data_IF_933763037028
#
_entry.id   IF_933763037028
#
_cell.length_a   1.000
_cell.length_b   1.000
_cell.length_c   1.000
_cell.angle_alpha   90.00
_cell.angle_beta   90.00
_cell.angle_gamma   90.00
#
_symmetry.space_group_name_H-M   'P 1'
#
loop_
_entity.id
_entity.type
_entity.pdbx_description
1 polymer ?
#
# COMPACT_ATOMS: atom_id res chain seq x y z
N UNK A 1 0.92 -4.22 15.67
CA UNK A 1 -0.07 -4.11 15.08
C UNK A 1 -1.15 -3.90 16.28
N UNK A 2 -2.23 -3.05 16.13
CA UNK A 2 -3.24 -3.21 17.21
C UNK A 2 -4.69 -2.61 16.49
N UNK A 3 -5.61 -2.84 16.88
CA UNK A 3 -7.12 -2.48 16.69
C UNK A 3 -6.93 -1.05 15.49
N UNK A 4 -6.36 -0.36 14.94
CA UNK A 4 -6.03 0.62 14.61
C UNK A 4 -5.72 0.65 13.23
N UNK A 5 -4.84 -1.18 12.90
CA UNK A 5 -4.85 -1.47 11.78
C UNK A 5 -4.68 -2.41 11.17
N UNK A 6 -5.07 -3.11 9.91
CA UNK A 6 -5.26 -4.59 9.38
C UNK A 6 -3.89 -5.43 9.84
N UNK A 7 -4.26 -6.59 9.99
CA UNK A 7 -3.69 -7.31 10.47
C UNK A 7 -3.04 -8.21 9.23
N UNK A 8 -1.06 -7.78 8.83
CA UNK A 8 -0.94 -8.13 7.96
C UNK A 8 -0.85 -9.78 7.45
N UNK A 9 -1.80 -9.67 6.62
CA UNK A 9 -1.87 -11.31 5.71
C UNK A 9 -0.69 -11.85 5.39
N UNK A 10 -0.45 -13.42 4.51
CA UNK A 10 0.34 -13.86 3.86
C UNK A 10 0.22 -13.58 2.72
N UNK A 11 -0.65 -13.10 1.82
CA UNK A 11 -0.57 -12.90 0.33
C UNK A 11 -0.01 -11.60 0.50
N UNK A 12 0.57 -10.30 1.53
CA UNK A 12 1.02 -9.56 1.69
C UNK A 12 2.67 -9.59 1.61
N UNK A 13 3.25 -10.94 1.62
CA UNK A 13 4.39 -11.12 1.40
C UNK A 13 4.80 -11.39 0.07
N UNK A 14 3.72 -11.83 -0.62
CA UNK A 14 3.91 -12.07 -1.93
C UNK A 14 4.33 -10.56 -2.72
N UNK A 15 3.32 -9.62 -2.36
CA UNK A 15 3.67 -8.00 -2.31
C UNK A 15 5.09 -7.67 -2.39
N UNK A 16 5.86 -7.80 -1.00
CA UNK A 16 7.08 -7.63 -0.93
C UNK A 16 7.89 -8.27 -1.45
N UNK A 17 7.63 -9.77 -1.64
CA UNK A 17 8.59 -10.44 -2.88
C UNK A 17 8.60 -9.83 -4.36
N UNK A 18 7.71 -9.84 -4.68
CA UNK A 18 7.41 -9.11 -6.14
C UNK A 18 8.04 -7.43 -6.38
N UNK A 19 8.33 -6.78 -5.11
CA UNK A 19 8.93 -5.68 -4.64
C UNK A 19 10.64 -6.08 -4.92
N UNK A 20 10.92 -6.62 -4.09
CA UNK A 20 12.38 -7.41 -4.09
C UNK A 20 12.70 -7.84 -4.89
N UNK A 21 12.55 -8.36 -6.19
CA UNK A 21 12.59 -8.72 -7.36
C UNK A 21 13.14 -7.24 -8.36
N UNK A 22 12.36 -6.54 -8.02
CA UNK A 22 12.63 -4.83 -9.04
C UNK A 22 13.69 -4.25 -8.10
N UNK A 23 14.32 -4.50 -6.92
CA UNK A 23 15.41 -3.66 -6.17
C UNK A 23 16.09 -3.13 -6.60
N UNK A 24 16.54 -1.94 -6.89
CA UNK A 24 17.25 -1.40 -6.85
C UNK A 24 18.39 -0.58 -5.81
N UNK A 25 19.74 -0.19 -6.01
CA UNK A 25 20.21 0.48 -4.53
C UNK A 25 19.67 2.08 -4.75
N UNK A 26 19.36 2.61 -3.40
CA UNK A 26 19.17 3.82 -3.26
C UNK A 26 17.43 4.01 -3.86
N UNK A 27 17.02 3.10 -4.09
CA UNK A 27 15.26 3.23 -4.37
C UNK A 27 14.29 4.43 -3.52
N UNK A 28 13.65 5.17 -4.14
CA UNK A 28 13.25 5.49 -3.52
C UNK A 28 10.94 4.71 -3.71
N UNK A 29 11.08 4.01 -2.52
CA UNK A 29 9.48 3.77 -2.17
C UNK A 29 8.19 4.75 -1.79
N UNK A 30 7.23 4.48 -2.45
CA UNK A 30 5.73 5.19 -1.98
C UNK A 30 5.42 4.00 -1.46
N UNK A 31 4.44 3.86 -0.02
CA UNK A 31 3.70 2.79 -0.35
C UNK A 31 2.39 4.03 0.65
N UNK A 32 0.81 3.57 -0.58
CA UNK A 32 0.04 3.74 -0.47
C UNK A 32 -1.52 2.93 0.71
N UNK A 33 -1.72 3.72 1.85
CA UNK A 33 -2.23 3.12 2.38
C UNK A 33 -1.66 2.36 3.33
N UNK A 34 -0.39 2.54 3.84
CA UNK A 34 0.68 2.01 4.26
C UNK A 34 0.14 1.38 5.94
N UNK A 35 -0.76 1.42 6.59
CA UNK A 35 -1.34 0.98 7.67
C UNK A 35 -0.64 0.98 8.40
N UNK A 36 0.31 -0.40 8.94
CA UNK A 36 1.23 -0.34 9.86
C UNK A 36 2.51 -0.09 9.50
N UNK A 37 2.74 0.19 8.15
CA UNK A 37 3.74 0.17 7.48
C UNK A 37 4.55 -1.20 7.36
N UNK A 38 4.22 -2.36 7.14
CA UNK A 38 4.67 -3.74 7.13
C UNK A 38 5.25 -3.74 5.86
N UNK A 39 4.76 -3.63 4.54
CA UNK A 39 4.96 -3.33 3.53
C UNK A 39 6.55 -2.72 3.08
N UNK A 40 5.93 -1.36 3.40
CA UNK A 40 7.47 -0.48 3.18
C UNK A 40 8.43 -0.72 3.62
N UNK A 41 8.47 -1.02 5.45
CA UNK A 41 9.16 -1.12 6.29
C UNK A 41 10.20 -2.85 6.17
N UNK A 42 9.65 -3.64 5.55
CA UNK A 42 9.92 -4.71 4.65
C UNK A 42 11.03 -4.83 3.50
N UNK A 43 10.13 -4.11 2.47
CA UNK A 43 10.76 -3.66 1.41
C UNK A 43 12.21 -2.84 1.55
N UNK A 44 12.37 -1.84 2.77
CA UNK A 44 13.26 -0.89 3.34
C UNK A 44 14.50 -1.43 4.08
N UNK A 45 14.08 -2.54 4.91
CA UNK A 45 15.10 -3.52 5.55
C UNK A 45 15.72 -4.24 4.30
N UNK A 46 15.36 -4.69 3.12
CA UNK A 46 16.41 -5.39 2.36
C UNK A 46 16.63 -4.75 1.27
N UNK A 47 16.55 -3.28 1.30
CA UNK A 47 17.26 -2.41 0.36
C UNK A 47 18.60 -1.86 0.68
N UNK A 48 19.58 -1.26 0.35
CA UNK A 48 20.81 -0.85 0.52
C UNK A 48 20.60 0.45 0.20
N UNK A 49 20.53 1.57 1.13
CA UNK A 49 20.59 3.04 0.95
C UNK A 49 19.17 3.32 0.67
N UNK A 50 18.20 2.31 0.67
CA UNK A 50 16.55 2.99 0.00
C UNK A 50 15.43 3.64 1.28
N UNK A 51 15.22 4.91 0.64
CA UNK A 51 14.30 5.40 1.30
C UNK A 51 12.43 5.53 1.04
N UNK A 52 11.71 5.46 1.75
CA UNK A 52 10.65 5.27 1.45
C UNK A 52 9.51 6.50 2.41
N UNK A 53 8.25 6.87 2.15
CA UNK A 53 7.26 7.23 2.05
C UNK A 53 6.26 6.21 2.85
N UNK A 54 5.75 6.51 3.52
CA UNK A 54 4.18 5.69 3.87
C UNK A 54 3.24 6.92 4.01
N UNK A 55 2.14 7.01 3.56
CA UNK A 55 0.82 7.46 3.51
C UNK A 55 0.24 6.60 4.24
N UNK A 56 -0.82 7.06 4.82
CA UNK A 56 -2.32 6.74 5.38
C UNK A 56 -3.37 7.75 5.55
N UNK A 57 -4.70 7.46 5.62
CA UNK A 57 -5.65 8.80 5.89
C UNK A 57 -5.77 8.74 7.21
N UNK A 58 -5.66 7.49 8.17
CA UNK A 58 -5.00 7.24 9.60
C UNK A 58 -3.95 7.24 10.20
N UNK A 59 -4.03 8.85 11.04
CA UNK A 59 -2.87 8.90 12.17
C UNK A 59 -3.01 8.09 12.75
N UNK A 60 -3.89 7.21 13.52
CA UNK A 60 -3.82 6.16 14.50
C UNK A 60 -2.63 4.76 13.92
N UNK A 61 -3.20 4.75 12.74
CA UNK A 61 -2.08 3.78 11.51
C UNK A 61 -0.50 4.30 11.37
N UNK A 62 -0.80 5.55 11.37
CA UNK A 62 0.47 5.96 11.17
C UNK A 62 2.10 6.12 12.30
N UNK A 63 0.71 6.32 13.70
CA UNK A 63 1.49 6.00 14.83
C UNK A 63 1.85 4.63 15.32
N UNK A 64 1.42 3.29 14.53
CA UNK A 64 1.77 2.06 15.03
C UNK A 64 3.21 2.01 13.69
N UNK A 65 3.02 2.43 12.26
CA UNK A 65 4.22 2.59 11.37
C UNK A 65 5.61 3.33 11.83
N UNK A 66 5.68 4.59 12.76
CA UNK A 66 6.54 4.92 13.05
C UNK A 66 7.41 4.03 14.49
N UNK A 67 6.31 3.77 14.81
CA UNK A 67 6.75 2.64 15.99
C UNK A 67 7.37 1.58 15.38
N UNK A 68 7.21 0.95 14.70
CA UNK A 68 7.45 -0.09 13.96
C UNK A 68 8.80 0.37 12.92
N UNK A 69 8.69 1.30 12.24
CA UNK A 69 9.93 1.63 11.92
C UNK A 69 11.40 1.80 12.88
N UNK A 70 11.08 2.18 14.55
CA UNK A 70 11.98 2.70 15.24
C UNK A 70 12.94 1.40 15.38
N UNK A 71 11.30 0.18 16.22
CA UNK A 71 11.82 -0.98 16.73
C UNK A 71 12.56 -1.63 15.14
N UNK A 72 12.19 -1.52 13.68
CA UNK A 72 13.51 -1.51 12.84
C UNK A 72 14.85 -1.08 12.69
N UNK A 73 14.81 -0.01 13.38
CA UNK A 73 16.21 0.83 12.76
C UNK A 73 16.26 1.62 11.56
N UNK A 74 15.16 2.20 11.12
CA UNK A 74 14.50 2.38 9.82
C UNK A 74 13.80 3.92 9.57
N UNK A 75 14.00 4.97 11.30
CA UNK A 75 13.44 6.29 11.08
C UNK A 75 14.03 7.07 10.60
N UNK A 76 15.23 7.38 10.10
CA UNK A 76 15.92 7.76 9.26
C UNK A 76 15.67 7.53 7.67
N UNK A 77 15.17 6.65 7.31
CA UNK A 77 15.09 5.95 5.83
C UNK A 77 13.46 6.46 5.52
N UNK A 78 12.57 6.93 6.73
CA UNK A 78 10.91 6.31 6.02
C UNK A 78 10.63 7.70 6.89
N UNK A 79 9.26 8.38 5.98
CA UNK A 79 8.66 9.54 6.07
C UNK A 79 7.05 8.79 6.22
N UNK A 80 6.21 9.71 7.29
CA UNK A 80 4.82 8.94 7.23
C UNK A 80 4.04 10.26 7.44
N UNK A 81 3.03 10.13 6.22
CA UNK A 81 2.42 11.17 5.64
C UNK A 81 0.77 11.15 6.05
N UNK A 82 -0.05 11.71 6.77
CA UNK A 82 -1.10 12.11 6.70
C UNK A 82 -1.73 12.90 5.72
N UNK A 83 -2.28 11.58 4.51
CA UNK A 83 -2.97 12.04 3.28
C UNK A 83 -3.75 11.37 2.61
N UNK A 84 -5.02 11.68 1.95
CA UNK A 84 -5.52 11.20 0.84
C UNK A 84 -4.86 10.83 0.10
N UNK A 85 -4.48 9.28 -0.40
CA UNK A 85 -3.49 9.01 -1.48
C UNK A 85 -2.17 9.78 -1.55
N UNK A 86 -2.80 10.63 -2.55
CA UNK A 86 -1.37 11.38 -3.31
C UNK A 86 -1.12 12.57 -3.18
N UNK A 87 -2.47 13.48 -2.36
CA UNK A 87 -2.44 14.74 -1.98
C UNK A 87 -1.59 15.30 -1.47
N UNK A 88 -0.70 15.04 -0.94
CA UNK A 88 0.75 15.36 -0.31
C UNK A 88 2.05 14.51 -0.14
N UNK A 89 1.85 13.59 -1.29
CA UNK A 89 2.58 12.91 -2.39
C UNK A 89 3.68 13.77 -3.11
N UNK A 90 5.29 13.59 -2.99
CA UNK A 90 6.25 14.45 -3.20
C UNK A 90 7.36 13.15 -4.05
N UNK A 91 6.74 12.95 -5.18
CA UNK A 91 7.73 12.54 -6.13
C UNK A 91 8.65 12.92 -6.92
N UNK A 92 9.79 12.29 -7.97
CA UNK A 92 9.02 10.87 -8.62
C UNK A 92 9.58 10.07 -7.54
N UNK A 93 9.16 8.87 -7.71
CA UNK A 93 9.36 7.38 -6.97
C UNK A 93 9.82 6.63 -8.08
N UNK A 94 10.47 5.65 -7.46
CA UNK A 94 10.81 4.59 -8.51
C UNK A 94 10.27 3.15 -8.46
N UNK A 95 9.02 3.01 -7.27
CA UNK A 95 8.09 2.13 -6.84
C UNK A 95 7.37 2.72 -5.93
N UNK A 96 6.17 2.51 -6.23
CA UNK A 96 4.73 2.90 -5.93
C UNK A 96 4.32 1.32 -5.47
N UNK A 97 3.87 0.99 -4.10
CA UNK A 97 2.98 0.04 -3.55
C UNK A 97 1.69 0.22 -2.84
N UNK A 98 0.83 -0.34 -3.15
CA UNK A 98 -0.42 -0.78 -2.46
C UNK A 98 -0.97 -1.72 -1.88
N UNK A 99 -1.37 -1.94 -0.59
CA UNK A 99 -2.45 -2.54 0.03
C UNK A 99 -4.06 -1.73 0.34
N UNK A 100 -4.52 -1.39 -0.80
CA UNK A 100 -5.90 -0.81 -0.59
C UNK A 100 -7.04 -1.69 -0.10
N UNK A 101 -7.66 -0.87 0.67
CA UNK A 101 -9.19 -1.47 1.14
C UNK A 101 -9.77 -1.54 -0.30
N UNK A 102 -9.83 -2.70 -0.55
CA UNK A 102 -10.53 -3.71 -1.54
C UNK A 102 -12.17 -4.20 -1.33
N UNK A 103 -12.75 -4.67 -0.06
CA UNK A 103 -13.76 -5.53 -0.16
C UNK A 103 -15.16 -4.78 -0.24
N UNK A 104 -16.26 -5.14 -0.93
CA UNK A 104 -16.79 -4.33 -1.56
C UNK A 104 -17.97 -3.87 -0.16
N UNK A 105 -18.18 -2.51 -0.30
CA UNK A 105 -19.33 -2.23 1.42
C UNK A 105 -20.38 -3.44 1.65
N UNK A 106 -21.02 -3.41 0.74
CA UNK A 106 -22.34 -4.76 1.26
C UNK A 106 -21.21 -6.14 1.79
N UNK A 107 -20.23 -6.92 1.35
CA UNK A 107 -19.88 -7.64 1.19
C UNK A 107 -19.41 -7.81 2.86
N UNK A 108 -18.87 -6.71 3.33
CA UNK A 108 -18.19 -6.04 5.30
C UNK A 108 -18.93 -6.82 5.99
N UNK A 109 -20.51 -6.76 6.18
CA UNK A 109 -21.57 -7.37 6.81
C UNK A 109 -21.23 -9.03 7.15
N UNK A 110 -20.82 -9.77 5.78
CA UNK A 110 -20.60 -11.22 5.56
C UNK A 110 -19.20 -11.89 6.23
N UNK A 111 -18.04 -10.56 6.50
CA UNK A 111 -17.04 -11.35 6.85
C UNK A 111 -17.19 -12.06 8.11
N UNK A 112 -16.02 -12.85 8.73
CA UNK A 112 -15.67 -13.51 9.59
C UNK A 112 -15.97 -12.57 10.78
N UNK A 113 -16.61 -12.74 12.06
CA UNK A 113 -16.34 -11.55 13.15
C UNK A 113 -15.02 -11.24 13.50
N UNK A 114 -14.20 -12.15 13.75
CA UNK A 114 -12.82 -11.47 13.45
C UNK A 114 -12.41 -10.44 12.86
N UNK A 115 -12.60 -10.26 11.61
CA UNK A 115 -12.41 -9.47 10.58
C UNK A 115 -13.23 -8.44 10.87
N UNK A 116 -14.42 -8.29 10.79
CA UNK A 116 -15.32 -7.32 11.20
C UNK A 116 -16.13 -6.39 11.86
N UNK A 117 -15.72 -7.38 13.14
CA UNK A 117 -15.56 -6.72 14.51
C UNK A 117 -14.50 -6.13 15.11
N UNK A 118 -13.23 -6.55 14.57
CA UNK A 118 -11.84 -6.07 14.86
C UNK A 118 -11.01 -5.25 14.24
N UNK A 119 -10.88 -5.19 12.88
CA UNK A 119 -10.19 -4.95 12.29
C UNK A 119 -11.09 -3.24 11.43
N UNK A 120 -9.72 -2.29 11.49
CA UNK A 120 -10.75 -0.96 11.08
C UNK A 120 -11.48 -1.40 9.89
N UNK A 121 -12.94 -0.83 9.70
CA UNK A 121 -13.42 -0.73 8.58
C UNK A 121 -12.84 0.41 7.56
N UNK A 122 -12.32 1.45 7.65
CA UNK A 122 -11.49 1.96 6.90
C UNK A 122 -10.34 1.39 6.17
N UNK A 123 -9.92 0.00 6.73
CA UNK A 123 -8.96 -0.33 6.02
C UNK A 123 -9.43 -1.68 5.07
N UNK A 124 -10.97 -1.78 5.38
CA UNK A 124 -11.56 -3.06 4.31
C UNK A 124 -12.33 -2.67 3.17
N UNK A 125 -12.79 -1.50 3.41
CA UNK A 125 -13.98 -0.67 2.69
C UNK A 125 -13.65 -0.08 1.61
N UNK A 126 -13.70 -1.01 0.46
CA UNK A 126 -13.36 -0.60 -1.60
C UNK A 126 -14.29 0.12 -1.90
N UNK A 127 -15.64 0.55 -1.37
CA UNK A 127 -16.74 0.99 -1.95
C UNK A 127 -17.31 -0.03 -2.57
N UNK A 128 -18.42 0.37 -3.39
CA UNK A 128 -19.44 -0.56 -4.04
C UNK A 128 -19.05 -1.47 -4.81
N UNK A 129 -17.60 -1.59 -5.63
CA UNK A 129 -17.25 -2.51 -6.33
C UNK A 129 -16.09 -2.90 -5.21
N UNK A 130 -15.68 -2.73 -5.07
CA UNK A 130 -14.42 -3.29 -4.71
C UNK A 130 -12.95 -2.43 -5.10
N UNK A 131 -13.39 -1.52 -6.37
CA UNK A 131 -11.76 -1.40 -6.99
C UNK A 131 -11.82 0.23 -7.35
N UNK A 132 -12.91 1.16 -6.13
CA UNK A 132 -12.51 2.20 -6.11
C UNK A 132 -10.91 2.92 -5.73
N UNK A 133 -10.23 2.49 -5.05
CA UNK A 133 -8.62 3.05 -4.73
C UNK A 133 -7.45 2.34 -5.84
N UNK A 134 -7.80 1.33 -6.79
CA UNK A 134 -7.33 0.89 -7.98
C UNK A 134 -7.79 2.04 -8.81
N UNK A 135 -8.91 2.16 -9.08
CA UNK A 135 -8.99 3.73 -10.11
C UNK A 135 -8.30 4.93 -9.46
N UNK A 136 -8.31 5.14 -8.52
CA UNK A 136 -8.30 6.42 -8.18
C UNK A 136 -6.79 6.18 -8.17
N UNK A 137 -5.68 5.37 -7.51
CA UNK A 137 -4.61 5.09 -7.54
C UNK A 137 -4.19 5.10 -8.83
N UNK A 138 -4.66 4.09 -9.87
CA UNK A 138 -4.05 3.97 -11.32
C UNK A 138 -4.21 5.58 -12.04
N UNK A 139 -5.24 6.43 -11.94
CA UNK A 139 -5.42 7.51 -12.34
C UNK A 139 -4.09 7.97 -12.05
N UNK A 140 -3.74 8.29 -11.12
CA UNK A 140 -2.64 9.33 -10.59
C UNK A 140 -1.39 9.02 -10.93
N UNK A 141 -0.87 7.69 -10.62
CA UNK A 141 0.50 7.78 -10.48
C UNK A 141 1.51 7.75 -11.39
N UNK A 142 1.05 7.97 -12.38
CA UNK A 142 2.26 8.39 -13.69
C UNK A 142 2.54 9.34 -13.19
N UNK A 143 2.04 10.61 -12.52
CA UNK A 143 2.81 11.86 -11.87
C UNK A 143 3.74 12.16 -11.21
N UNK A 144 3.37 10.81 -10.37
CA UNK A 144 4.41 10.36 -9.20
C UNK A 144 5.83 9.05 -9.37
N UNK A 145 5.72 8.61 -10.44
CA UNK A 145 6.58 7.55 -10.84
C UNK A 145 7.38 8.25 -11.73
N UNK A 146 9.02 7.20 -11.60
CA UNK A 146 9.97 7.40 -12.70
C UNK A 146 9.56 7.28 -14.16
N UNK A 147 10.55 7.22 -14.91
CA UNK A 147 9.67 7.02 -16.20
C UNK A 147 9.79 5.34 -16.32
N UNK A 148 11.29 4.07 -15.75
CA UNK A 148 10.81 2.94 -15.51
C UNK A 148 10.53 2.74 -13.66
N UNK A 149 9.46 3.59 -13.39
CA UNK A 149 8.96 2.82 -11.85
C UNK A 149 7.73 2.17 -12.19
N UNK A 150 7.84 1.05 -11.47
CA UNK A 150 6.65 -0.18 -11.28
C UNK A 150 5.44 0.57 -10.19
N UNK A 151 4.68 -0.12 -10.91
CA UNK A 151 3.46 -0.20 -9.62
C UNK A 151 2.72 -1.67 -9.33
N UNK A 152 2.93 -1.60 -8.03
CA UNK A 152 2.52 -3.07 -7.49
C UNK A 152 1.18 -2.65 -6.44
N UNK A 153 0.51 -3.77 -6.88
CA UNK A 153 -0.47 -4.32 -5.54
C UNK A 153 -0.68 -5.31 -5.19
N UNK A 154 -1.45 -5.13 -3.89
CA UNK A 154 -1.79 -6.52 -3.26
C UNK A 154 -3.74 -6.34 -3.60
N UNK A 155 -4.33 -7.27 -4.10
CA UNK A 155 -5.69 -7.10 -4.83
C UNK A 155 -6.35 -8.52 -4.46
N UNK A 156 -7.55 -7.92 -3.69
CA UNK A 156 -8.60 -9.36 -3.60
C UNK A 156 -8.50 -10.56 -4.55
N UNK A 157 -9.56 -11.37 -3.74
CA UNK A 157 -9.62 -12.68 -4.70
C UNK A 157 -10.61 -12.54 -5.96
N UNK A 158 -10.44 -12.62 -6.91
CA UNK A 158 -11.24 -12.35 -8.24
C UNK A 158 -11.32 -11.54 -9.17
N UNK A 159 -9.88 -10.43 -8.03
CA UNK A 159 -10.13 -8.88 -9.00
C UNK A 159 -9.16 -8.39 -9.77
N UNK A 160 -8.24 -10.00 -10.28
CA UNK A 160 -7.11 -9.60 -11.01
C UNK A 160 -7.59 -9.61 -12.19
N UNK A 161 -8.58 -9.90 -12.98
CA UNK A 161 -8.84 -9.64 -14.60
C UNK A 161 -9.13 -7.98 -14.06
N UNK A 162 -9.99 -7.40 -13.41
CA UNK A 162 -10.83 -5.69 -13.45
C UNK A 162 -9.26 -5.31 -13.13
N UNK A 163 -8.43 -5.37 -12.16
CA UNK A 163 -7.34 -4.18 -11.74
C UNK A 163 -6.38 -5.02 -13.26
N UNK A 164 -6.16 -5.90 -13.61
CA UNK A 164 -5.47 -5.88 -14.89
C UNK A 164 -5.40 -5.14 -16.16
N UNK A 165 -7.13 -4.60 -16.37
CA UNK A 165 -7.64 -4.35 -17.17
C UNK A 165 -7.28 -2.41 -16.97
N UNK A 166 -7.84 -2.21 -15.80
CA UNK A 166 -7.82 -0.59 -15.41
C UNK A 166 -5.65 -0.23 -15.51
N UNK A 167 -5.06 -1.03 -15.33
CA UNK A 167 -3.40 -1.23 -15.43
C UNK A 167 -3.06 -0.63 -16.94
N UNK A 168 -3.59 -1.74 -17.90
CA UNK A 168 -3.27 -1.34 -19.42
C UNK A 168 -3.96 -0.34 -19.71
N UNK A 169 -5.34 -0.14 -19.45
CA UNK A 169 -5.75 1.28 -19.97
C UNK A 169 -5.03 2.19 -20.21
N UNK A 170 -4.50 2.33 -18.67
CA UNK A 170 -3.60 3.43 -18.33
C UNK A 170 -1.93 3.25 -18.53
N UNK A 171 -1.66 2.29 -19.58
CA UNK A 171 -0.79 1.89 -20.31
C UNK A 171 0.84 1.86 -19.77
N UNK A 172 0.63 0.61 -19.02
CA UNK A 172 1.04 -0.49 -17.84
C UNK A 172 1.14 -1.46 -18.57
N UNK A 173 2.43 -2.12 -18.73
CA UNK A 173 2.79 -3.65 -19.17
C UNK A 173 2.89 -4.34 -17.99
N UNK A 174 2.54 -5.02 -18.04
CA UNK A 174 2.58 -6.77 -17.00
C UNK A 174 3.91 -7.14 -17.37
#
# INVERSE_FOLDING_TARGET
>A
VNEHVLIPRQDTEVLVEEALKRKKEGMKVLDLCTGSGCILLSILKNLKQGTGVGIDISEQALEVARRNAKRLGLEAATTFVLSDLFEKAQGPYDMIVSNPPYIETEEIAQLMPEVRDHEPRLALDGMSDGLYYYRSIVSQCRDYLKEDGALLFEIGAGQGAAVSELLKEAGFVS
#
